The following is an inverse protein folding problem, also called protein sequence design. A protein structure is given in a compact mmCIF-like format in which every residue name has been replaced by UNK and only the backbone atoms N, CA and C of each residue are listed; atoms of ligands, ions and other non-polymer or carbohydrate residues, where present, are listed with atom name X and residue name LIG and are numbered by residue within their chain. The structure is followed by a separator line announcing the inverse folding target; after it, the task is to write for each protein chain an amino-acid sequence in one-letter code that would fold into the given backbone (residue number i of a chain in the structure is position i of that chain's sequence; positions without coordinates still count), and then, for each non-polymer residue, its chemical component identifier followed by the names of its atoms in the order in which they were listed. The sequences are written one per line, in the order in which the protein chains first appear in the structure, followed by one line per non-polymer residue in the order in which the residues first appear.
data_IF_180090798140
#
_entry.id   IF_180090798140
#
_cell.length_a   1.000
_cell.length_b   1.000
_cell.length_c   1.000
_cell.angle_alpha   90.00
_cell.angle_beta   90.00
_cell.angle_gamma   90.00
#
_symmetry.space_group_name_H-M   'P 1'
#
loop_
_entity.id
_entity.type
_entity.pdbx_description
1 polymer ?
#
# COMPACT_ATOMS: atom_id res chain seq x y z
N UNK A 1 8.79 4.42 15.74
CA UNK A 1 8.83 2.72 15.75
C UNK A 1 8.32 2.17 14.29
N UNK A 2 9.46 2.21 13.34
CA UNK A 2 9.30 1.22 12.09
C UNK A 2 9.46 0.35 12.33
N UNK A 3 8.00 -0.93 12.07
CA UNK A 3 8.29 -2.22 12.92
C UNK A 3 9.30 -2.87 11.37
N UNK A 4 10.95 -3.33 12.10
CA UNK A 4 11.74 -3.71 11.08
C UNK A 4 11.33 -5.13 10.61
N UNK A 5 11.30 -5.34 9.49
CA UNK A 5 10.63 -6.39 8.68
C UNK A 5 11.89 -7.44 9.13
N UNK A 6 10.94 -8.76 9.44
CA UNK A 6 12.14 -9.76 10.57
C UNK A 6 13.13 -10.36 8.83
N UNK A 7 14.46 -10.32 9.07
CA UNK A 7 14.85 -10.76 8.19
C UNK A 7 14.52 -11.95 7.47
N UNK A 8 14.65 -11.88 5.79
CA UNK A 8 13.96 -13.56 5.54
C UNK A 8 12.79 -13.62 5.31
N UNK A 9 11.54 -12.70 5.66
CA UNK A 9 10.22 -12.66 5.62
C UNK A 9 9.75 -12.10 4.34
N UNK A 10 9.37 -12.45 3.56
CA UNK A 10 9.08 -12.00 2.18
C UNK A 10 7.68 -11.10 2.56
N UNK A 11 7.33 -10.65 2.04
CA UNK A 11 6.20 -9.71 2.23
C UNK A 11 5.32 -10.33 1.20
N UNK A 12 4.04 -9.81 1.18
CA UNK A 12 3.09 -10.43 0.00
C UNK A 12 3.47 -9.55 -1.27
N UNK A 13 3.08 -9.83 -2.58
CA UNK A 13 2.62 -9.28 -3.50
C UNK A 13 1.80 -8.15 -3.49
N UNK A 14 2.11 -6.55 -3.91
CA UNK A 14 1.30 -5.56 -3.77
C UNK A 14 0.45 -5.96 -4.87
N UNK A 15 -1.00 -5.19 -4.03
CA UNK A 15 -1.81 -5.67 -5.11
C UNK A 15 -2.55 -4.00 -6.01
N UNK A 16 -3.12 -3.94 -6.72
CA UNK A 16 -3.30 -2.47 -7.33
C UNK A 16 -3.35 -1.64 -6.53
N UNK A 17 -4.63 -1.72 -5.51
CA UNK A 17 -4.56 -0.33 -4.88
C UNK A 17 -2.91 0.15 -3.94
N UNK A 18 -2.54 -1.10 -3.25
CA UNK A 18 -1.05 -0.74 -2.72
C UNK A 18 -0.05 -0.48 -3.38
N UNK A 19 -0.24 -0.63 -5.05
CA UNK A 19 0.87 0.19 -6.06
C UNK A 19 0.43 1.26 -6.35
N UNK A 20 -1.09 1.39 -6.76
CA UNK A 20 -1.40 2.94 -6.29
C UNK A 20 -0.93 4.07 -5.49
N UNK A 21 -1.19 3.20 -4.00
CA UNK A 21 -0.94 4.36 -2.93
C UNK A 21 0.58 4.42 -2.45
N UNK A 22 1.65 3.65 -3.58
CA UNK A 22 3.06 3.64 -3.35
C UNK A 22 3.37 5.20 -4.24
N UNK A 23 2.42 5.04 -5.75
CA UNK A 23 2.96 6.16 -6.40
C UNK A 23 2.28 7.07 -5.79
N UNK A 24 1.29 7.37 -5.44
CA UNK A 24 0.86 8.83 -4.87
C UNK A 24 0.34 9.23 -3.74
N UNK A 25 1.24 8.32 -2.57
CA UNK A 25 1.39 8.97 -1.59
C UNK A 25 2.37 10.10 -1.32
N UNK A 26 3.29 10.21 -2.04
CA UNK A 26 4.71 11.43 -2.29
C UNK A 26 3.47 12.26 -2.19
N UNK A 27 2.83 12.54 -3.35
CA UNK A 27 2.21 13.73 -4.12
C UNK A 27 0.97 13.94 -2.63
N UNK A 28 0.45 12.98 -2.13
CA UNK A 28 -0.39 13.19 -0.65
C UNK A 28 0.28 13.93 0.22
N UNK A 29 1.31 13.30 0.30
CA UNK A 29 2.04 13.97 1.24
C UNK A 29 2.50 15.20 1.40
N UNK A 30 2.80 15.85 0.00
CA UNK A 30 2.96 17.24 -0.22
C UNK A 30 1.41 18.33 0.07
N UNK A 31 0.69 17.84 -0.50
CA UNK A 31 -0.85 18.21 -0.39
C UNK A 31 -1.22 18.57 0.72
N UNK A 32 -0.98 17.51 1.43
CA UNK A 32 -1.13 17.20 3.30
C UNK A 32 0.03 18.48 4.10
N UNK A 33 1.11 18.27 3.67
CA UNK A 33 2.49 18.87 4.45
C UNK A 33 1.82 20.41 4.06
N UNK A 34 1.95 20.79 3.01
CA UNK A 34 1.39 21.91 2.44
C UNK A 34 0.25 22.91 3.33
N UNK A 35 -0.81 22.56 3.31
CA UNK A 35 -1.83 22.93 3.94
C UNK A 35 -2.15 22.69 5.76
N UNK A 36 -1.25 21.60 6.51
CA UNK A 36 -0.46 21.42 8.01
C UNK A 36 0.59 21.30 7.92
N UNK A 37 1.85 22.29 8.08
CA UNK A 37 2.76 22.10 8.51
C UNK A 37 2.95 21.82 9.82
N UNK A 38 2.52 21.65 10.67
CA UNK A 38 2.30 21.40 12.36
C UNK A 38 1.47 20.31 12.76
N UNK A 39 0.98 19.64 12.04
CA UNK A 39 -0.09 18.59 12.83
C UNK A 39 0.97 16.82 13.74
N UNK A 40 0.36 15.86 14.09
CA UNK A 40 1.01 15.44 15.01
C UNK A 40 1.07 14.17 13.82
N UNK A 41 2.35 13.86 13.70
CA UNK A 41 2.59 12.50 12.72
C UNK A 41 1.78 11.14 12.63
N UNK A 42 1.10 11.05 13.35
CA UNK A 42 -0.06 9.82 13.74
C UNK A 42 -1.32 10.48 12.66
N UNK A 43 -1.83 11.62 12.69
CA UNK A 43 -2.73 12.28 12.12
C UNK A 43 -2.39 12.76 10.92
N UNK A 44 -1.43 13.67 10.70
CA UNK A 44 -0.71 13.54 8.94
C UNK A 44 -1.06 12.45 8.25
N UNK A 45 -0.71 10.94 9.18
CA UNK A 45 -0.61 10.04 8.11
C UNK A 45 -2.21 9.35 8.36
N UNK A 46 -3.08 9.46 8.66
CA UNK A 46 -4.03 9.20 8.86
C UNK A 46 -4.58 9.90 8.03
N UNK A 47 -4.57 11.08 7.72
CA UNK A 47 -5.11 11.86 6.48
C UNK A 47 -4.79 11.58 5.17
N UNK A 48 -3.14 11.59 5.04
CA UNK A 48 -3.15 10.99 3.49
C UNK A 48 -3.19 9.98 3.30
N UNK A 49 -3.90 8.97 3.87
CA UNK A 49 -4.09 7.64 3.39
C UNK A 49 -5.56 7.66 3.43
N UNK A 50 -6.51 8.58 4.14
CA UNK A 50 -7.17 9.33 3.53
C UNK A 50 -7.51 10.01 2.09
N UNK A 51 -6.70 10.30 2.21
CA UNK A 51 -6.71 11.21 0.71
C UNK A 51 -6.64 10.16 -0.02
N UNK A 52 -5.59 9.37 -0.52
CA UNK A 52 -5.52 8.18 -1.11
C UNK A 52 -6.28 7.65 -1.71
N UNK A 53 -7.05 7.13 -0.33
CA UNK A 53 -8.23 6.28 -0.55
C UNK A 53 -9.29 6.92 -1.76
N UNK A 54 -9.38 8.09 -1.32
CA UNK A 54 -10.47 8.96 -1.57
C UNK A 54 -10.13 8.86 -3.21
N UNK A 55 -9.38 9.50 -3.63
CA UNK A 55 -8.69 9.50 -5.19
C UNK A 55 -8.17 8.79 -5.51
N UNK A 56 -8.52 7.08 -5.18
CA UNK A 56 -8.36 5.92 -5.89
C UNK A 56 -9.99 5.62 -6.86
N UNK A 57 -11.08 6.12 -5.67
CA UNK A 57 -12.32 6.20 -5.94
C UNK A 57 -12.44 6.80 -7.28
N UNK A 58 -11.95 7.85 -7.60
CA UNK A 58 -12.31 9.36 -8.09
C UNK A 58 -11.22 8.61 -9.68
N UNK A 59 -10.01 8.03 -9.58
CA UNK A 59 -9.57 7.84 -10.94
C UNK A 59 -10.43 7.23 -11.93
N UNK A 60 -9.79 7.55 -12.99
CA UNK A 60 -10.21 7.41 -14.54
C UNK A 60 -10.42 5.30 -14.56
N UNK A 61 -10.85 4.71 -15.00
CA UNK A 61 -10.79 3.58 -15.68
C UNK A 61 -9.50 3.22 -16.33
N UNK A 62 -9.07 3.69 -16.98
CA UNK A 62 -7.68 4.00 -17.72
C UNK A 62 -6.56 3.49 -16.73
N UNK A 63 -7.10 4.46 -15.98
CA UNK A 63 -5.65 4.94 -14.89
C UNK A 63 -5.96 3.27 -13.93
N UNK A 64 -6.85 2.50 -13.06
CA UNK A 64 -7.00 1.70 -12.76
C UNK A 64 -6.55 0.43 -13.00
N UNK A 65 -7.09 0.14 -14.64
CA UNK A 65 -6.94 -0.77 -15.51
C UNK A 65 -4.90 -0.79 -15.46
N UNK A 66 -4.56 0.19 -15.56
CA UNK A 66 -3.30 0.44 -15.77
C UNK A 66 -2.67 -0.66 -14.47
N UNK A 67 -3.08 0.18 -13.36
CA UNK A 67 -2.23 -0.22 -12.30
C UNK A 67 -2.96 -2.14 -11.72
N UNK A 68 -3.89 -2.49 -12.49
CA UNK A 68 -4.45 -4.04 -12.64
C UNK A 68 -3.34 -4.47 -13.30
N UNK A 69 -3.28 -4.05 -14.44
CA UNK A 69 -1.89 -4.84 -15.30
C UNK A 69 -0.40 -4.66 -14.51
N UNK A 70 -0.11 -4.29 -14.24
CA UNK A 70 1.03 -3.57 -13.03
C UNK A 70 1.10 -4.73 -12.00
N UNK A 71 -0.43 -4.70 -10.84
CA UNK A 71 -0.46 -6.17 -10.05
C UNK A 71 -0.50 -7.08 -10.27
N UNK A 72 -0.61 -8.03 -11.81
CA UNK A 72 -0.54 -8.81 -12.64
C UNK A 72 1.16 -9.04 -12.90
N UNK A 73 1.58 -8.45 -13.21
CA UNK A 73 3.30 -8.08 -13.52
C UNK A 73 3.78 -8.57 -12.00
N UNK A 74 3.42 -7.54 -11.05
CA UNK A 74 4.29 -7.71 -9.53
C UNK A 74 4.00 -9.03 -9.11
N UNK A 75 2.60 -10.05 -9.49
CA UNK A 75 2.23 -11.36 -8.37
C UNK A 75 2.97 -12.39 -9.66
N UNK A 76 3.40 -12.27 -10.30
CA UNK A 76 4.31 -13.30 -11.81
C UNK A 76 5.86 -12.75 -10.98
N UNK A 77 6.36 -11.70 -10.98
CA UNK A 77 7.41 -11.52 -10.21
C UNK A 77 8.01 -11.88 -9.19
N UNK A 78 6.89 -11.98 -8.00
CA UNK A 78 6.44 -12.16 -7.02
C UNK A 78 6.92 -13.74 -6.85
N UNK A 79 6.12 -14.76 -7.74
CA UNK A 79 6.06 -15.99 -7.96
C UNK A 79 7.65 -16.36 -8.05
N UNK A 80 7.84 -15.75 -9.47
CA UNK A 80 9.16 -16.26 -9.92
C UNK A 80 10.36 -15.60 -8.71
N UNK A 81 10.16 -14.80 -8.08
CA UNK A 81 11.41 -14.46 -7.38
C UNK A 81 11.41 -15.03 -6.14
N UNK A 82 10.02 -15.68 -5.25
CA UNK A 82 9.92 -16.84 -4.65
C UNK A 82 8.70 -17.77 -5.10
N UNK A 83 9.39 -18.42 -5.50
CA UNK A 83 8.72 -19.91 -5.70
C UNK A 83 7.74 -21.11 -4.71
N UNK A 84 8.51 -20.60 -3.53
CA UNK A 84 8.23 -21.53 -2.42
C UNK A 84 7.07 -20.43 -1.15
N UNK A 85 6.84 -19.58 -2.20
CA UNK A 85 6.34 -18.13 -1.18
C UNK A 85 4.74 -18.85 -0.95
N UNK A 86 4.28 -19.08 0.55
CA UNK A 86 3.13 -19.64 0.65
C UNK A 86 2.52 -18.36 1.81
N UNK A 87 1.47 -18.15 1.29
CA UNK A 87 0.67 -16.93 2.08
C UNK A 87 -0.13 -17.62 3.53
N UNK A 88 0.21 -17.52 4.42
CA UNK A 88 -0.19 -17.68 5.80
C UNK A 88 -0.52 -17.08 6.85
N UNK A 89 -2.06 -16.59 6.87
CA UNK A 89 -2.49 -15.41 7.46
C UNK A 89 -2.35 -16.13 9.17
N UNK A 90 -1.89 -15.49 10.11
CA UNK A 90 -1.88 -15.06 11.19
C UNK A 90 -3.33 -15.46 11.47
N UNK A 91 -3.79 -16.54 11.76
CA UNK A 91 -5.23 -16.80 12.31
C UNK A 91 -4.99 -15.83 13.87
N UNK A 92 -5.94 -14.56 14.12
CA UNK A 92 -6.06 -13.53 15.62
C UNK A 92 -6.59 -14.98 16.44
N UNK A 93 -5.96 -15.23 17.24
CA UNK A 93 -6.57 -16.09 18.69
C UNK A 93 -8.24 -15.36 18.84
N UNK A 94 -8.80 -16.59 18.57
CA UNK A 94 -10.09 -15.85 19.35
C UNK A 94 -9.77 -15.65 20.86
N UNK A 95 -9.92 -13.74 21.34
CA UNK A 95 -10.22 -13.70 22.42
C UNK A 95 -11.60 -13.86 22.73
N UNK A 96 -11.69 -15.25 22.92
CA UNK A 96 -12.72 -15.58 23.94
C UNK A 96 -13.16 -14.53 25.37
#
# INVERSE_FOLDING_TARGET
ETKQRKPGKVGRALNTFFLYRKAHMARAMELTHTQFPKGHPRRTMQMILKVVAESWRLEPRAVRDSFQKLAAIETKNHQLAFPTYKYNPRTKGTKR
#
